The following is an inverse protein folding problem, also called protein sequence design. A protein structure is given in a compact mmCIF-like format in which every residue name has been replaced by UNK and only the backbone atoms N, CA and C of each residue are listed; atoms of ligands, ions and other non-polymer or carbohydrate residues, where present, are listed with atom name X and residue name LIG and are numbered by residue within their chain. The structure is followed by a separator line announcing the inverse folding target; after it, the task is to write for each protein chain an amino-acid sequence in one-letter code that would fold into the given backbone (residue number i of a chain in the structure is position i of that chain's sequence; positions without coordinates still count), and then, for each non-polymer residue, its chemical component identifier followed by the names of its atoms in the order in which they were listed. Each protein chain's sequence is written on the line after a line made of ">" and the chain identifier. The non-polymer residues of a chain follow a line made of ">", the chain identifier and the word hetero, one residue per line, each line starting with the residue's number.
data_IF_643790740078
#
_entry.id   IF_643790740078
#
_cell.length_a   1.000
_cell.length_b   1.000
_cell.length_c   1.000
_cell.angle_alpha   90.00
_cell.angle_beta   90.00
_cell.angle_gamma   90.00
#
_symmetry.space_group_name_H-M   'P 1'
#
loop_
_entity.id
_entity.type
_entity.pdbx_description
1 polymer ?
#
# COMPACT_ATOMS: atom_id res chain seq x y z
N UNK A 1 -15.84 7.05 1.91
CA UNK A 1 -15.25 8.59 1.43
C UNK A 1 -14.35 8.87 2.68
N UNK A 2 -13.46 8.80 2.80
CA UNK A 2 -12.83 9.30 4.13
C UNK A 2 -12.57 10.91 3.54
N UNK A 3 -13.22 12.04 4.25
CA UNK A 3 -13.27 13.48 3.63
C UNK A 3 -12.33 13.90 3.88
N UNK A 4 -11.29 13.95 4.69
CA UNK A 4 -10.18 14.61 4.97
C UNK A 4 -9.35 14.54 4.12
N UNK A 5 -9.17 12.66 3.20
CA UNK A 5 -8.05 12.61 1.82
C UNK A 5 -8.63 13.24 0.70
N UNK A 6 -9.85 13.58 0.45
CA UNK A 6 -10.19 14.08 -0.94
C UNK A 6 -9.70 15.69 -1.12
N UNK A 7 -10.48 16.40 0.27
CA UNK A 7 -9.98 17.76 -0.16
C UNK A 7 -8.29 18.08 0.15
N UNK A 8 -7.57 16.95 0.95
CA UNK A 8 -6.31 17.00 0.91
C UNK A 8 -5.88 16.88 -0.30
N UNK A 9 -5.76 15.66 -1.24
CA UNK A 9 -5.56 15.93 -2.68
C UNK A 9 -5.90 16.88 -3.55
N UNK A 10 -7.25 17.40 -3.47
CA UNK A 10 -7.63 18.76 -4.24
C UNK A 10 -6.74 19.49 -3.83
N UNK A 11 -5.95 19.66 -2.33
CA UNK A 11 -5.36 20.97 -2.30
C UNK A 11 -3.93 20.66 -2.46
N UNK A 12 -3.40 19.88 -2.24
CA UNK A 12 -2.42 19.20 -2.97
C UNK A 12 -1.76 19.37 -4.91
N UNK A 13 -2.73 19.18 -5.44
CA UNK A 13 -2.72 18.83 -6.65
C UNK A 13 -3.09 20.46 -7.19
N UNK A 14 -3.59 21.71 -6.41
CA UNK A 14 -3.80 22.72 -6.64
C UNK A 14 -2.39 23.44 -6.64
N UNK A 15 -1.52 23.05 -5.46
CA UNK A 15 -0.14 24.04 -4.92
C UNK A 15 0.54 23.31 -5.78
N UNK A 16 0.54 22.14 -6.63
CA UNK A 16 1.55 21.56 -7.55
C UNK A 16 1.19 22.71 -8.95
N UNK A 17 0.13 22.82 -8.93
CA UNK A 17 -0.15 24.34 -10.16
C UNK A 17 0.11 25.48 -9.53
N UNK A 18 0.49 25.94 -8.20
CA UNK A 18 0.57 27.36 -7.85
C UNK A 18 -0.60 28.12 -8.40
N UNK A 19 -1.55 27.59 -7.74
CA UNK A 19 -3.05 28.31 -7.96
C UNK A 19 -3.47 28.72 -6.95
N UNK A 20 -3.85 29.92 -6.32
CA UNK A 20 -4.34 29.83 -5.40
C UNK A 20 -6.20 29.51 -4.77
N UNK A 21 -6.78 29.48 -3.80
CA UNK A 21 -7.95 28.94 -3.86
C UNK A 21 -8.88 29.66 -5.06
N UNK A 22 -8.72 31.13 -4.71
CA UNK A 22 -10.08 32.18 -5.54
C UNK A 22 -9.49 31.55 -7.39
N UNK A 23 -8.21 31.52 -7.52
CA UNK A 23 -8.05 31.20 -9.04
C UNK A 23 -8.56 30.00 -9.15
N UNK A 24 -7.97 28.97 -8.73
CA UNK A 24 -9.00 27.42 -8.88
C UNK A 24 -10.49 27.46 -9.10
N UNK A 25 -11.26 28.18 -7.94
CA UNK A 25 -12.30 28.12 -7.72
C UNK A 25 -13.25 28.87 -8.80
N UNK A 26 -12.45 30.12 -9.55
CA UNK A 26 -12.96 30.40 -10.72
C UNK A 26 -12.87 29.67 -11.84
N UNK A 27 -11.47 29.03 -11.84
CA UNK A 27 -11.25 27.75 -12.88
C UNK A 27 -13.16 26.41 -13.16
N UNK A 28 -13.03 26.25 -12.06
CA UNK A 28 -13.96 24.73 -11.58
C UNK A 28 -15.19 25.47 -11.50
N UNK A 29 -15.15 26.70 -11.69
CA UNK A 29 -16.77 26.92 -11.92
C UNK A 29 -17.53 26.92 -10.27
N UNK A 30 -17.09 26.98 -9.23
CA UNK A 30 -17.34 26.87 -7.67
C UNK A 30 -17.27 28.04 -6.68
N UNK A 31 -17.75 28.22 -5.52
CA UNK A 31 -17.20 29.64 -5.59
C UNK A 31 -16.10 29.17 -4.05
N UNK A 32 -15.35 30.32 -4.20
CA UNK A 32 -14.33 30.00 -3.09
C UNK A 32 -14.26 29.39 -1.50
N UNK A 33 -15.08 30.04 -0.89
CA UNK A 33 -16.03 29.76 0.02
C UNK A 33 -16.27 27.82 0.05
N UNK A 34 -16.96 27.42 -0.92
CA UNK A 34 -17.79 26.27 -1.23
C UNK A 34 -15.66 25.17 -1.27
N UNK A 35 -15.56 25.76 -2.61
CA UNK A 35 -13.70 25.10 -2.37
C UNK A 35 -12.77 25.00 -1.28
N UNK A 36 -12.78 25.86 -0.27
CA UNK A 36 -12.39 25.79 0.60
C UNK A 36 -12.84 25.17 1.84
N UNK A 37 -13.87 24.83 1.77
CA UNK A 37 -14.49 23.96 2.86
C UNK A 37 -14.52 22.96 1.85
N UNK A 38 -14.34 22.45 0.89
CA UNK A 38 -14.25 21.23 0.69
C UNK A 38 -12.37 20.26 1.12
N UNK A 39 -11.60 21.32 0.55
CA UNK A 39 -10.41 21.33 0.67
C UNK A 39 -9.61 21.21 2.55
N UNK A 40 -10.72 21.75 3.40
CA UNK A 40 -10.74 21.23 4.35
C UNK A 40 -11.62 20.16 5.03
N UNK A 41 -12.23 19.39 4.03
CA UNK A 41 -12.46 18.16 4.79
C UNK A 41 -14.49 18.20 5.06
N UNK A 42 -14.66 19.50 5.15
CA UNK A 42 -15.79 20.13 6.02
C UNK A 42 -17.28 20.09 5.05
N UNK A 43 -16.99 19.98 3.97
CA UNK A 43 -18.39 19.79 2.77
C UNK A 43 -17.73 18.31 1.58
N UNK A 44 -18.70 17.85 1.29
CA UNK A 44 -18.33 16.51 0.53
C UNK A 44 -19.20 17.08 -0.76
N UNK A 45 -18.27 17.14 -2.01
CA UNK A 45 -18.62 17.44 -3.83
C UNK A 45 -19.71 16.26 -3.73
N UNK A 46 -21.15 16.50 -4.32
CA UNK A 46 -21.31 15.64 -5.20
C UNK A 46 -20.29 15.30 -6.56
N UNK A 47 -20.41 13.48 -6.83
CA UNK A 47 -19.45 13.36 -7.53
C UNK A 47 -19.83 13.87 -9.03
N UNK A 48 -21.10 14.43 -9.54
CA UNK A 48 -20.49 15.50 -10.95
C UNK A 48 -19.65 16.93 -10.00
N UNK A 49 -19.70 17.47 -9.62
CA UNK A 49 -18.81 18.09 -9.28
C UNK A 49 -18.04 17.79 -8.35
N UNK A 50 -17.41 16.74 -7.88
CA UNK A 50 -15.95 15.70 -8.11
C UNK A 50 -15.18 15.69 -9.12
N UNK A 51 -16.16 15.37 -10.43
CA UNK A 51 -15.63 14.82 -11.73
C UNK A 51 -14.72 16.31 -12.69
N UNK A 52 -15.99 17.43 -12.38
CA UNK A 52 -15.16 18.88 -12.87
C UNK A 52 -14.28 19.13 -12.16
N UNK A 53 -14.07 19.09 -10.92
CA UNK A 53 -12.71 19.95 -10.01
C UNK A 53 -11.96 18.58 -10.51
N UNK A 54 -11.87 17.53 -10.64
CA UNK A 54 -10.66 16.72 -11.34
C UNK A 54 -10.33 17.06 -12.88
N UNK A 55 -10.72 17.72 -13.34
CA UNK A 55 -11.48 17.35 -14.44
C UNK A 55 -10.29 18.99 -14.67
N UNK A 56 -10.26 19.80 -14.04
CA UNK A 56 -9.94 20.76 -13.58
C UNK A 56 -8.48 21.32 -13.34
N UNK A 57 -8.43 20.05 -12.48
CA UNK A 57 -7.37 19.49 -11.97
C UNK A 57 -6.01 18.83 -12.30
N UNK A 58 -6.59 18.27 -13.64
CA UNK A 58 -6.16 17.41 -14.74
C UNK A 58 -5.73 16.23 -14.08
N UNK A 59 -6.65 15.62 -13.49
CA UNK A 59 -6.68 14.73 -12.63
C UNK A 59 -7.85 13.71 -12.90
N UNK A 60 -7.62 12.36 -12.45
CA UNK A 60 -8.94 10.89 -12.69
C UNK A 60 -9.75 11.17 -11.15
N UNK A 61 -10.65 11.39 -11.27
CA UNK A 61 -11.74 11.20 -10.35
C UNK A 61 -10.80 10.06 -9.39
N UNK A 62 -11.01 9.06 -9.77
CA UNK A 62 -9.98 8.07 -8.45
C UNK A 62 -9.13 8.55 -7.90
N UNK A 63 -8.37 9.57 -8.64
CA UNK A 63 -7.26 10.03 -8.35
C UNK A 63 -7.66 11.02 -6.96
N UNK A 64 -9.07 11.50 -6.91
CA UNK A 64 -8.73 11.82 -5.93
C UNK A 64 -9.23 11.32 -4.70
N UNK A 65 -10.27 10.37 -5.05
CA UNK A 65 -11.41 9.74 -4.21
C UNK A 65 -9.92 8.05 -4.05
N UNK A 66 -8.60 8.21 -3.97
CA UNK A 66 -7.95 7.51 -3.67
C UNK A 66 -7.45 7.20 -2.16
N UNK A 67 -8.41 6.88 -1.20
CA UNK A 67 -8.26 6.19 -0.24
C UNK A 67 -7.26 5.52 -0.06
N UNK A 68 -7.05 4.15 -1.01
CA UNK A 68 -6.28 3.02 -0.91
C UNK A 68 -5.01 3.53 -0.65
N UNK A 69 -4.34 4.49 -0.94
CA UNK A 69 -3.11 4.94 -0.99
C UNK A 69 -2.71 5.04 0.82
N UNK A 70 -3.16 6.46 0.99
CA UNK A 70 -3.39 6.40 2.59
C UNK A 70 -3.35 5.45 3.58
N UNK A 71 -4.96 4.21 3.24
CA UNK A 71 -4.68 3.43 4.23
C UNK A 71 -4.11 2.20 4.25
N UNK A 72 -3.08 1.93 2.38
CA UNK A 72 -2.20 1.38 2.36
C UNK A 72 -0.67 1.85 3.35
N UNK A 73 -0.05 3.07 2.88
CA UNK A 73 0.92 3.86 3.87
C UNK A 73 0.92 3.50 5.15
N UNK A 74 -0.43 3.96 5.80
CA UNK A 74 -0.82 3.87 7.36
C UNK A 74 -0.26 2.39 7.64
N UNK A 75 -1.14 1.20 7.28
CA UNK A 75 -0.77 -0.07 7.05
C UNK A 75 0.47 -1.15 7.19
N UNK A 76 0.81 -0.29 6.31
CA UNK A 76 2.98 -0.74 5.95
C UNK A 76 3.63 0.02 7.70
N UNK A 77 2.84 1.43 7.28
CA UNK A 77 3.90 1.86 8.84
C UNK A 77 3.47 1.21 10.00
N UNK A 78 2.22 0.84 10.67
CA UNK A 78 2.20 0.57 11.54
C UNK A 78 2.66 -1.02 11.55
N UNK A 79 3.23 -1.83 10.42
CA UNK A 79 3.97 -3.20 10.14
C UNK A 79 4.96 -3.14 10.06
N UNK A 80 6.14 -1.97 9.78
CA UNK A 80 6.91 -1.41 9.92
C UNK A 80 7.72 -1.20 11.20
N UNK A 81 6.24 -0.62 12.62
CA UNK A 81 6.95 -0.46 13.77
C UNK A 81 6.64 -2.09 14.23
N UNK A 82 5.58 -2.87 13.94
CA UNK A 82 6.46 -3.87 14.38
C UNK A 82 7.12 -5.09 14.24
N UNK A 83 7.89 -4.45 12.98
CA UNK A 83 8.61 -5.38 12.85
C UNK A 83 10.07 -4.62 13.29
N UNK A 84 10.14 -3.67 13.83
CA UNK A 84 11.45 -2.93 14.52
C UNK A 84 11.40 -3.49 15.79
N UNK A 85 10.02 -3.55 16.36
CA UNK A 85 10.10 -4.22 17.92
C UNK A 85 10.67 -5.56 17.46
N UNK A 86 10.38 -6.29 16.40
CA UNK A 86 10.65 -7.81 16.51
C UNK A 86 11.75 -8.17 16.29
N UNK A 87 12.47 -7.22 15.56
CA UNK A 87 13.52 -7.48 15.12
C UNK A 87 14.79 -6.34 16.22
N UNK A 88 14.37 -5.95 17.03
CA UNK A 88 14.99 -4.42 18.00
C UNK A 88 16.64 -5.24 18.40
N UNK A 89 17.12 -6.47 18.24
CA UNK A 89 18.10 -7.01 18.87
C UNK A 89 19.26 -7.35 17.53
N UNK A 90 19.00 -6.67 16.60
CA UNK A 90 20.32 -6.67 15.27
C UNK A 90 21.14 -5.75 16.08
N UNK A 91 22.10 -6.33 15.40
CA UNK A 91 23.51 -5.90 16.28
C UNK A 91 24.04 -4.44 15.28
N UNK A 92 24.11 -2.98 15.50
CA UNK A 92 24.49 -1.92 15.19
C UNK A 92 24.69 -1.70 14.24
N UNK A 93 25.80 -2.59 13.44
CA UNK A 93 26.82 -2.43 12.53
C UNK A 93 25.84 -2.85 11.33
N UNK A 94 24.48 -3.59 11.49
CA UNK A 94 23.76 -3.86 10.39
C UNK A 94 22.34 -2.77 10.46
N UNK A 95 22.35 -2.50 11.06
CA UNK A 95 21.00 -1.71 10.77
C UNK A 95 20.69 -1.05 9.87
N UNK A 96 21.21 -0.63 8.98
CA UNK A 96 20.90 0.59 7.97
C UNK A 96 20.07 -0.98 6.91
N UNK A 97 20.89 -1.86 6.89
CA UNK A 97 19.98 -3.04 5.67
C UNK A 97 19.37 -3.57 6.44
N UNK A 98 19.05 -3.63 7.64
CA UNK A 98 17.71 -4.23 8.23
C UNK A 98 16.99 -3.23 8.50
N UNK A 99 16.99 -2.48 8.52
CA UNK A 99 15.63 -0.94 8.33
C UNK A 99 15.30 -1.08 6.46
N UNK A 100 15.98 -1.18 6.07
CA UNK A 100 15.90 -1.40 4.52
C UNK A 100 15.10 -2.59 4.63
N UNK A 101 15.21 -3.70 4.37
CA UNK A 101 14.66 -4.67 5.03
C UNK A 101 13.35 -4.68 5.44
N UNK A 102 13.48 -4.17 6.72
CA UNK A 102 12.14 -4.39 7.26
C UNK A 102 11.28 -3.65 6.26
N UNK A 103 11.38 -2.76 5.70
CA UNK A 103 10.18 -1.74 5.21
C UNK A 103 9.87 -2.51 4.34
N UNK A 104 10.80 -3.98 3.47
CA UNK A 104 9.96 -4.03 1.92
C UNK A 104 9.50 -5.25 2.56
N UNK A 105 9.87 -5.93 3.25
CA UNK A 105 9.09 -6.86 4.59
C UNK A 105 7.43 -6.45 4.78
N UNK A 106 7.01 -5.34 5.20
CA UNK A 106 6.19 -4.55 5.61
C UNK A 106 5.10 -4.47 4.52
N UNK A 107 5.68 -3.74 3.48
CA UNK A 107 5.17 -3.28 2.08
C UNK A 107 5.09 -4.54 1.58
N UNK A 108 5.23 -5.53 1.21
CA UNK A 108 5.40 -7.46 1.06
C UNK A 108 4.05 -7.90 1.52
N UNK A 109 4.26 -7.71 3.08
CA UNK A 109 3.16 -8.20 4.19
C UNK A 109 1.77 -7.60 3.61
N UNK A 110 1.11 -6.24 3.38
CA UNK A 110 0.33 -5.71 3.20
C UNK A 110 -0.17 -6.01 1.88
N UNK A 111 0.88 -6.33 1.17
CA UNK A 111 -0.02 -6.71 -0.67
C UNK A 111 -0.05 -8.04 -0.48
N UNK A 112 0.62 -9.13 0.03
CA UNK A 112 -0.37 -10.36 0.10
C UNK A 112 -1.20 -10.10 1.40
N UNK A 113 -1.76 -9.76 2.26
CA UNK A 113 -2.57 -9.87 2.80
C UNK A 113 -4.18 -9.66 1.86
N UNK A 114 -3.78 -8.25 1.02
CA UNK A 114 -4.89 -7.93 0.49
C UNK A 114 -5.06 -8.79 -1.21
N UNK A 115 -3.73 -9.35 -1.65
CA UNK A 115 -3.82 -10.14 -2.52
C UNK A 115 -4.88 -11.63 -2.29
N UNK A 116 -4.34 -11.99 -0.78
CA UNK A 116 -5.38 -13.53 -0.13
C UNK A 116 -7.06 -13.10 -0.08
N UNK A 117 -7.10 -11.78 0.61
CA UNK A 117 -8.28 -11.50 0.35
C UNK A 117 -9.20 -11.31 -1.27
N UNK A 118 -8.82 -10.79 -2.26
CA UNK A 118 -9.25 -10.80 -3.84
C UNK A 118 -9.07 -12.62 -3.89
N UNK A 119 -8.12 -13.22 -3.01
CA UNK A 119 -8.06 -15.08 -3.95
C UNK A 119 -8.79 -15.39 -3.00
N UNK A 120 -9.65 -15.49 -1.85
CA UNK A 120 -10.85 -16.11 -1.07
C UNK A 120 -12.22 -15.42 -1.72
N UNK A 121 -12.25 -13.88 -2.29
CA UNK A 121 -13.50 -13.80 -3.03
C UNK A 121 -13.26 -14.24 -4.33
N UNK A 122 -12.27 -14.39 -5.19
CA UNK A 122 -12.56 -14.38 -6.58
C UNK A 122 -12.07 -15.86 -7.10
N UNK A 123 -11.46 -16.36 -5.86
CA UNK A 123 -11.09 -18.12 -6.34
C UNK A 123 -9.05 -17.63 -6.85
N UNK A 124 -8.44 -19.14 -7.17
CA UNK A 124 -7.79 -18.93 -8.04
C UNK A 124 -7.75 -19.11 -9.50
N UNK A 125 -8.58 -19.17 -10.11
CA UNK A 125 -8.71 -20.00 -11.09
C UNK A 125 -9.76 -19.04 -11.77
N UNK A 126 -9.68 -18.76 -13.30
CA UNK A 126 -10.79 -18.42 -14.03
C UNK A 126 -11.08 -18.86 -15.32
N UNK A 127 -11.99 -18.72 -16.13
CA UNK A 127 -12.67 -19.47 -17.16
C UNK A 127 -11.90 -18.61 -18.33
N UNK A 128 -10.77 -18.96 -19.03
CA UNK A 128 -10.16 -17.99 -20.57
C UNK A 128 -10.28 -18.62 -21.53
N UNK A 129 -10.52 -18.02 -22.40
CA UNK A 129 -10.89 -18.30 -24.17
C UNK A 129 -10.09 -16.99 -24.87
N UNK A 130 -8.99 -17.32 -25.88
CA UNK A 130 -8.65 -16.25 -26.78
C UNK A 130 -9.37 -16.02 -28.21
N UNK A 131 -10.40 -17.09 -28.21
CA UNK A 131 -11.43 -16.50 -29.16
C UNK A 131 -13.18 -17.12 -29.41
N UNK A 132 -14.35 -16.56 -29.69
CA UNK A 132 -15.33 -17.20 -29.50
C UNK A 132 -15.72 -18.42 -30.23
N UNK A 133 -14.71 -19.08 -30.71
CA UNK A 133 -15.17 -20.48 -31.39
C UNK A 133 -13.76 -21.45 -30.36
N UNK A 134 -13.07 -21.14 -29.56
CA UNK A 134 -12.44 -21.51 -28.15
C UNK A 134 -13.45 -21.91 -27.49
N UNK A 135 -13.51 -23.59 -26.65
CA UNK A 135 -13.79 -23.87 -25.49
C UNK A 135 -13.06 -23.09 -23.95
N UNK A 136 -13.95 -22.47 -23.06
CA UNK A 136 -13.12 -21.92 -22.22
C UNK A 136 -12.51 -22.71 -21.41
N UNK A 137 -11.15 -22.85 -20.64
CA UNK A 137 -10.49 -23.68 -19.96
C UNK A 137 -10.18 -22.62 -18.58
N UNK A 138 -10.19 -24.07 -17.34
CA UNK A 138 -9.28 -23.14 -16.26
C UNK A 138 -8.02 -22.58 -16.41
N UNK A 139 -7.53 -21.04 -16.16
CA UNK A 139 -6.40 -20.23 -16.17
C UNK A 139 -6.06 -19.65 -14.43
N UNK A 140 -4.97 -19.96 -14.27
CA UNK A 140 -4.75 -19.77 -13.18
C UNK A 140 -4.67 -18.58 -13.16
N UNK A 141 -5.40 -17.07 -12.11
CA UNK A 141 -5.49 -15.95 -12.51
C UNK A 141 -4.19 -14.73 -11.87
N UNK A 142 -3.18 -14.14 -12.87
CA UNK A 142 -2.36 -13.82 -12.78
C UNK A 142 -2.10 -13.07 -11.33
N UNK A 143 -2.65 -12.77 -10.43
CA UNK A 143 -3.01 -12.22 -8.99
C UNK A 143 -2.63 -13.18 -7.77
N UNK A 144 -2.65 -14.75 -8.65
CA UNK A 144 -2.21 -15.53 -8.05
C UNK A 144 -0.58 -15.83 -7.29
N UNK A 145 -0.19 -15.98 -8.99
CA UNK A 145 1.23 -15.81 -9.63
C UNK A 145 1.80 -14.88 -9.05
N UNK A 146 1.36 -13.52 -8.97
CA UNK A 146 2.19 -12.80 -8.07
C UNK A 146 2.14 -12.74 -6.27
N UNK A 147 0.74 -13.27 -6.17
CA UNK A 147 0.67 -13.57 -4.36
C UNK A 147 1.88 -14.93 -4.26
N UNK A 148 2.02 -15.59 -4.94
CA UNK A 148 3.20 -16.87 -4.28
C UNK A 148 4.73 -16.35 -5.04
N UNK A 149 4.73 -15.70 -5.81
CA UNK A 149 6.19 -14.90 -6.09
C UNK A 149 6.81 -13.89 -4.82
N UNK A 150 5.64 -12.65 -4.26
CA UNK A 150 5.47 -12.20 -3.00
C UNK A 150 5.92 -12.93 -1.76
N UNK A 151 5.12 -14.04 -1.72
CA UNK A 151 5.40 -15.05 -0.51
C UNK A 151 6.92 -15.35 -0.35
N UNK A 152 7.36 -15.82 -1.49
CA UNK A 152 8.74 -16.46 -1.15
C UNK A 152 9.78 -15.52 -1.17
N UNK A 153 9.93 -14.06 -1.76
CA UNK A 153 10.01 -12.99 -1.45
C UNK A 153 10.23 -12.60 -0.08
N UNK A 154 8.84 -12.08 0.36
CA UNK A 154 8.98 -11.93 1.93
C UNK A 154 9.32 -13.01 2.87
N UNK A 155 9.30 -14.52 2.81
CA UNK A 155 9.94 -15.55 3.25
C UNK A 155 11.25 -15.56 3.53
N UNK A 156 12.15 -14.88 2.22
CA UNK A 156 13.39 -14.91 1.54
C UNK A 156 13.52 -13.52 2.79
N UNK A 157 13.42 -12.40 3.08
CA UNK A 157 13.46 -11.28 3.64
C UNK A 157 13.38 -11.60 5.27
N UNK A 158 11.91 -12.29 5.53
CA UNK A 158 12.36 -12.48 6.89
C UNK A 158 12.88 -13.64 7.27
N UNK A 159 13.39 -14.62 6.88
CA UNK A 159 15.04 -15.70 6.77
C UNK A 159 16.30 -14.34 7.28
N UNK A 160 16.23 -13.40 6.03
CA UNK A 160 17.85 -12.67 6.32
C UNK A 160 17.56 -11.92 7.51
N UNK A 161 16.14 -11.47 7.65
CA UNK A 161 16.40 -10.65 9.59
C UNK A 161 16.39 -11.26 10.25
N UNK A 162 15.85 -12.50 10.28
CA UNK A 162 16.32 -13.42 11.05
C UNK A 162 17.45 -13.86 11.62
N UNK A 163 18.20 -13.88 10.51
CA UNK A 163 19.55 -14.67 10.07
C UNK A 163 20.92 -13.27 11.05
N UNK A 164 20.19 -12.23 10.69
CA UNK A 164 20.82 -11.52 11.35
C UNK A 164 20.89 -10.75 13.33
N UNK A 165 19.82 -11.61 13.93
CA UNK A 165 19.46 -11.87 15.04
C UNK A 165 21.13 -12.73 15.51
N UNK A 166 21.33 -12.26 16.96
CA UNK A 166 22.43 -12.91 17.83
C UNK A 166 22.03 -14.63 17.97
N UNK A 167 22.79 -15.16 17.24
CA UNK A 167 22.40 -16.33 17.37
C UNK A 167 23.02 -17.34 18.64
N UNK A 168 22.27 -17.68 19.45
CA UNK A 168 22.36 -18.46 20.74
C UNK A 168 23.82 -18.81 20.38
N UNK A 169 24.39 -19.49 21.13
CA UNK A 169 25.96 -20.62 21.45
C UNK A 169 25.90 -21.35 22.04
N UNK A 170 24.97 -22.60 21.20
CA UNK A 170 24.91 -23.83 22.01
C UNK A 170 26.22 -24.27 22.38
N UNK A 171 26.62 -23.94 23.60
CA UNK A 171 27.85 -24.19 24.05
C UNK A 171 28.05 -26.15 23.92
N UNK A 172 28.79 -26.21 23.03
CA UNK A 172 29.03 -27.81 22.79
C UNK A 172 29.52 -28.79 23.85
N UNK A 173 29.93 -28.57 24.81
CA UNK A 173 30.98 -28.59 26.02
C UNK A 173 30.30 -29.72 27.14
N UNK A 174 28.64 -28.74 26.90
CA UNK A 174 27.71 -29.96 27.89
C UNK A 174 27.26 -31.51 27.52
N UNK A 175 27.96 -31.69 26.18
CA UNK A 175 27.73 -32.97 25.79
C UNK A 175 28.67 -34.16 26.35
N UNK A 176 29.88 -33.36 26.75
CA UNK A 176 31.31 -34.39 27.00
C UNK A 176 31.10 -35.17 28.02
N UNK A 177 30.29 -34.37 29.31
CA UNK A 177 30.37 -34.48 30.18
C UNK A 177 29.56 -35.63 31.04
N UNK A 178 28.42 -35.96 30.53
CA UNK A 178 27.50 -37.14 30.70
C UNK A 178 28.22 -38.69 30.42
N UNK A 179 29.05 -39.00 30.94
CA UNK A 179 29.19 -40.73 31.08
C UNK A 179 29.36 -41.37 32.21
#
# INVERSE_FOLDING_TARGET
>A
MDRQNVGFRMKEKRKDKKLTQADFSKLAGVSTNYYASIEQGKNSPSLELLTRIAEALGVSVLYLLNDRIDDMESRVESEVERLKKLFKNIPKDQLDVAEGLIIQAARLRILLDDNWKDILENGEYEKFSQSESQVPYDRKRPIVENYDNRDKTYQAIIKQLTDLLPQQKVDRKSKLLGR
#
